data_IF_659925617126
#
_entry.id   IF_659925617126
#
_cell.length_a   1.000
_cell.length_b   1.000
_cell.length_c   1.000
_cell.angle_alpha   90.00
_cell.angle_beta   90.00
_cell.angle_gamma   90.00
#
_symmetry.space_group_name_H-M   'P 1'
#
loop_
_entity.id
_entity.type
_entity.pdbx_description
1 polymer ?
#
# COMPACT_ATOMS: atom_id res chain seq x y z
N UNK A 1 16.25 9.14 20.56
CA UNK A 1 17.31 9.58 22.06
C UNK A 1 18.05 8.54 22.54
N UNK A 2 17.93 7.51 21.82
CA UNK A 2 18.74 6.71 23.05
C UNK A 2 19.92 5.73 22.30
N UNK A 3 19.61 5.39 20.58
CA UNK A 3 20.68 5.50 19.33
C UNK A 3 20.90 5.95 17.86
N UNK A 4 21.27 7.68 18.35
CA UNK A 4 21.48 8.21 17.39
C UNK A 4 22.90 7.90 16.07
N UNK A 5 23.46 7.19 16.89
CA UNK A 5 24.86 6.89 16.00
C UNK A 5 24.44 5.65 14.92
N UNK A 6 23.34 5.03 15.05
CA UNK A 6 22.56 4.15 14.24
C UNK A 6 21.99 4.37 12.95
N UNK A 7 21.14 5.41 13.06
CA UNK A 7 20.91 6.32 12.45
C UNK A 7 22.36 7.11 11.15
N UNK A 8 22.98 7.46 11.76
CA UNK A 8 24.05 8.31 11.33
C UNK A 8 24.99 7.29 10.48
N UNK A 9 25.16 6.09 11.00
CA UNK A 9 25.85 5.14 10.23
C UNK A 9 25.38 4.36 9.60
N UNK A 10 24.01 4.77 8.91
CA UNK A 10 23.49 4.08 8.10
C UNK A 10 23.05 2.38 8.51
N UNK A 11 23.02 2.12 9.62
CA UNK A 11 22.37 0.97 10.40
C UNK A 11 21.07 1.12 10.24
N UNK A 12 20.16 2.28 9.62
CA UNK A 12 18.68 1.58 10.15
C UNK A 12 18.00 1.47 8.18
N UNK A 13 17.44 0.81 8.33
CA UNK A 13 16.72 0.25 6.80
C UNK A 13 15.01 0.47 7.50
N UNK A 14 14.36 0.64 6.43
CA UNK A 14 12.86 0.28 6.28
C UNK A 14 12.47 -0.93 5.44
N UNK A 15 11.70 -1.93 6.04
CA UNK A 15 11.32 -2.81 5.29
C UNK A 15 10.37 -2.49 3.95
N UNK A 16 10.34 -2.82 2.68
CA UNK A 16 9.25 -2.51 1.84
C UNK A 16 8.58 -3.89 1.98
N UNK A 17 7.33 -3.90 2.43
CA UNK A 17 6.32 -5.08 2.26
C UNK A 17 5.07 -4.86 1.26
N UNK A 18 4.90 -5.96 0.90
CA UNK A 18 4.00 -5.82 -0.56
C UNK A 18 2.40 -4.94 0.18
N UNK A 19 1.84 -4.60 -1.12
CA UNK A 19 0.62 -3.56 -0.87
C UNK A 19 0.08 -4.32 -0.76
N UNK A 20 -0.41 -5.50 -2.10
CA UNK A 20 -1.15 -6.24 -2.70
C UNK A 20 -0.62 -7.67 -3.00
N UNK A 21 -1.67 -8.84 -2.66
CA UNK A 21 -1.50 -9.98 -2.82
C UNK A 21 -2.69 -10.13 -4.35
N UNK A 22 -2.37 -10.84 -4.99
CA UNK A 22 -3.32 -10.90 -6.52
C UNK A 22 -2.79 -12.73 -6.56
N UNK A 23 -4.16 -13.42 -6.43
CA UNK A 23 -4.05 -14.58 -6.58
C UNK A 23 -4.81 -15.82 -7.15
N UNK A 24 -4.72 -16.55 -7.74
CA UNK A 24 -5.43 -17.35 -8.61
C UNK A 24 -5.22 -18.69 -7.60
N UNK A 25 -6.16 -20.47 -8.32
CA UNK A 25 -5.74 -21.21 -8.00
C UNK A 25 -4.72 -21.86 -7.94
N UNK A 26 -3.62 -21.36 -8.71
CA UNK A 26 -2.58 -21.78 -9.05
C UNK A 26 -1.20 -21.21 -9.27
N UNK A 27 -1.00 -19.83 -8.56
CA UNK A 27 0.19 -18.69 -8.61
C UNK A 27 -0.44 -17.64 -7.78
N UNK A 28 0.20 -17.06 -6.38
CA UNK A 28 0.22 -16.09 -6.16
C UNK A 28 1.35 -14.91 -6.43
N UNK A 29 0.27 -13.77 -6.48
CA UNK A 29 1.53 -12.57 -6.78
C UNK A 29 2.00 -11.89 -5.64
N UNK A 30 3.11 -11.05 -5.73
CA UNK A 30 2.83 -10.20 -4.39
C UNK A 30 3.09 -8.72 -5.02
N UNK A 31 2.40 -7.56 -4.90
CA UNK A 31 3.01 -6.44 -5.22
C UNK A 31 3.33 -5.37 -4.75
N UNK A 32 4.05 -4.48 -4.58
CA UNK A 32 4.65 -3.49 -4.16
C UNK A 32 3.82 -2.01 -4.49
N UNK A 33 3.30 -1.74 -5.76
CA UNK A 33 2.65 -0.74 -6.65
C UNK A 33 1.42 -1.14 -7.48
N UNK A 34 0.78 -0.25 -7.60
CA UNK A 34 -0.30 -0.50 -8.67
C UNK A 34 -0.40 -0.95 -10.00
N UNK A 35 0.62 -0.29 -10.56
CA UNK A 35 1.32 -0.60 -11.88
C UNK A 35 1.80 -2.33 -11.94
N UNK A 36 2.36 -2.67 -10.91
CA UNK A 36 2.54 -4.44 -10.44
C UNK A 36 1.01 -5.46 -10.56
N UNK A 37 0.21 -4.63 -9.65
CA UNK A 37 -0.99 -4.96 -9.27
C UNK A 37 -1.60 -5.16 -10.65
N UNK A 38 -1.98 -4.13 -11.32
CA UNK A 38 -2.32 -4.39 -12.95
C UNK A 38 -1.53 -5.30 -13.83
N UNK A 39 -0.33 -5.54 -13.75
CA UNK A 39 0.31 -6.35 -14.32
C UNK A 39 -0.09 -7.72 -13.78
N UNK A 40 0.11 -8.10 -12.88
CA UNK A 40 -0.22 -9.63 -12.12
C UNK A 40 -1.78 -10.04 -11.96
N UNK A 41 -2.43 -9.03 -12.53
CA UNK A 41 -4.24 -8.94 -12.53
C UNK A 41 -3.94 -9.71 -14.69
N UNK A 42 -3.49 -8.74 -14.94
CA UNK A 42 -3.22 -8.96 -16.59
C UNK A 42 -2.69 -10.82 -16.77
N UNK A 43 -1.29 -10.92 -16.17
CA UNK A 43 -1.01 -12.27 -15.86
C UNK A 43 -1.69 -13.34 -14.72
N UNK A 44 -2.27 -12.85 -13.98
CA UNK A 44 -3.04 -14.15 -13.73
C UNK A 44 -4.53 -14.30 -14.45
N UNK A 45 -4.88 -13.90 -15.56
CA UNK A 45 -5.92 -13.75 -16.14
C UNK A 45 -7.31 -13.74 -15.41
N UNK A 46 -8.28 -14.49 -15.45
CA UNK A 46 -10.13 -14.12 -15.16
C UNK A 46 -9.70 -14.39 -13.63
N UNK A 47 -10.62 -13.40 -13.52
CA UNK A 47 -11.16 -12.95 -12.13
C UNK A 47 -9.66 -13.41 -10.89
N UNK A 48 -8.93 -13.01 -10.64
CA UNK A 48 -8.02 -13.14 -9.68
C UNK A 48 -8.65 -12.70 -8.31
N UNK A 49 -8.09 -12.93 -7.05
CA UNK A 49 -8.27 -12.61 -5.36
C UNK A 49 -7.46 -11.79 -5.36
N UNK A 50 -7.79 -10.67 -5.54
CA UNK A 50 -6.93 -9.10 -4.44
C UNK A 50 -7.41 -9.25 -3.33
N UNK A 51 -6.02 -9.06 -2.55
CA UNK A 51 -6.16 -8.67 -1.28
C UNK A 51 -5.32 -6.93 -1.05
N UNK A 52 -5.93 -6.31 -0.39
CA UNK A 52 -5.03 -5.15 -0.44
C UNK A 52 -4.18 -5.25 1.34
N UNK A 53 -3.35 -5.31 1.57
CA UNK A 53 -2.39 -5.11 3.11
C UNK A 53 -2.50 -3.67 3.19
N UNK A 54 -3.05 -3.58 4.84
CA UNK A 54 -3.51 -2.43 5.26
C UNK A 54 -2.28 -2.64 6.40
N UNK A 55 -1.58 -3.94 7.30
CA UNK A 55 -0.86 -3.40 7.56
C UNK A 55 -0.38 -5.00 8.07
N UNK A 56 1.09 -5.02 8.52
CA UNK A 56 1.68 -6.51 8.31
C UNK A 56 0.90 -7.67 9.75
N UNK A 57 -0.10 -7.17 10.47
CA UNK A 57 -1.07 -7.98 10.51
C UNK A 57 -1.62 -8.92 9.93
N UNK A 58 -1.87 -8.49 8.83
CA UNK A 58 -2.88 -9.18 8.15
C UNK A 58 -1.84 -10.32 6.75
N UNK A 59 -0.40 -10.14 7.13
CA UNK A 59 0.62 -11.01 6.36
C UNK A 59 1.19 -12.22 7.37
N UNK A 60 0.45 -13.80 7.02
CA UNK A 60 0.96 -14.54 7.75
C UNK A 60 2.33 -14.69 8.12
N UNK A 61 2.95 -15.25 8.68
CA UNK A 61 4.74 -15.78 9.22
C UNK A 61 5.00 -15.87 8.01
N UNK A 62 4.21 -17.44 7.54
CA UNK A 62 4.79 -17.76 6.35
C UNK A 62 5.17 -16.98 5.18
N UNK A 63 4.63 -15.91 4.89
CA UNK A 63 4.17 -15.33 3.70
C UNK A 63 5.01 -14.24 4.17
N UNK A 64 5.64 -13.52 5.58
CA UNK A 64 6.19 -13.00 5.56
C UNK A 64 8.02 -13.41 5.43
N UNK A 65 8.06 -14.52 5.85
CA UNK A 65 9.58 -15.15 5.72
C UNK A 65 9.79 -14.94 4.38
N UNK A 66 9.33 -15.31 3.19
CA UNK A 66 9.59 -14.94 1.73
C UNK A 66 9.64 -13.24 1.65
N UNK A 67 9.62 -12.84 2.26
CA UNK A 67 9.73 -11.21 1.86
C UNK A 67 11.20 -10.49 3.30
N UNK A 68 11.77 -11.49 3.54
CA UNK A 68 12.94 -11.65 4.24
C UNK A 68 14.37 -12.24 3.33
N UNK A 69 13.63 -12.51 2.63
CA UNK A 69 14.82 -13.80 1.56
C UNK A 69 15.90 -12.83 0.93
N UNK A 70 16.16 -13.74 -0.18
CA UNK A 70 17.30 -12.52 -1.25
C UNK A 70 16.89 -11.74 -1.51
N UNK A 71 15.47 -11.38 -2.13
CA UNK A 71 15.44 -10.45 -2.81
C UNK A 71 14.40 -9.39 -1.81
N UNK A 72 14.67 -9.11 -0.57
CA UNK A 72 14.41 -8.65 -0.09
C UNK A 72 14.34 -6.98 -0.02
N UNK A 73 13.48 -6.17 -0.10
CA UNK A 73 13.30 -4.52 -0.46
C UNK A 73 13.73 -3.96 0.74
N UNK A 74 14.66 -3.33 0.57
CA UNK A 74 15.10 -2.87 2.25
C UNK A 74 15.36 -1.00 1.24
N UNK A 75 14.84 -0.08 2.45
CA UNK A 75 15.33 1.79 2.19
C UNK A 75 16.27 1.98 3.03
N UNK A 76 17.30 2.56 2.86
CA UNK A 76 18.33 2.67 3.78
C UNK A 76 17.62 4.47 4.82
N UNK A 77 17.54 4.47 5.79
CA UNK A 77 17.49 6.20 6.34
C UNK A 77 18.28 6.80 6.42
N UNK A 78 18.58 7.80 5.52
CA UNK A 78 19.47 8.89 5.29
C UNK A 78 18.79 9.71 6.01
N UNK A 79 19.41 10.42 6.91
CA UNK A 79 19.73 11.70 7.31
C UNK A 79 20.30 12.97 6.54
N UNK A 80 19.66 13.97 5.85
CA UNK A 80 20.24 15.09 5.61
C UNK A 80 20.51 16.22 6.44
N UNK A 81 21.58 16.31 6.16
CA UNK A 81 22.31 17.51 7.05
C UNK A 81 21.83 18.66 7.39
N UNK A 82 20.70 19.22 7.01
CA UNK A 82 19.25 20.05 7.11
C UNK A 82 18.67 19.86 7.90
N UNK A 83 18.37 18.35 8.16
CA UNK A 83 17.12 17.99 8.78
C UNK A 83 17.19 18.04 10.64
N UNK A 84 16.47 19.06 11.37
CA UNK A 84 16.16 18.73 12.40
C UNK A 84 15.53 17.40 13.02
N UNK A 85 16.21 16.74 13.05
CA UNK A 85 15.48 15.43 13.70
C UNK A 85 14.69 15.38 14.68
N UNK A 86 15.64 15.67 15.57
CA UNK A 86 14.55 15.96 17.25
C UNK A 86 13.19 16.64 16.67
N UNK A 87 13.12 18.10 15.82
CA UNK A 87 12.06 18.67 15.36
C UNK A 87 10.76 17.29 15.09
N UNK A 88 11.61 16.60 13.80
CA UNK A 88 10.72 15.88 12.46
C UNK A 88 10.53 15.01 13.46
N UNK A 89 11.16 14.53 14.72
CA UNK A 89 10.44 13.06 15.60
C UNK A 89 9.10 13.29 16.66
N UNK A 90 9.66 14.84 17.10
CA UNK A 90 8.84 15.13 18.00
C UNK A 90 7.39 15.61 17.20
N UNK A 91 7.45 16.04 16.34
CA UNK A 91 6.52 16.02 14.94
C UNK A 91 5.69 15.09 14.68
N UNK A 92 6.35 14.04 14.11
CA UNK A 92 5.37 12.83 13.40
C UNK A 92 5.32 12.25 14.83
N UNK A 93 5.95 12.04 15.90
CA UNK A 93 5.94 10.66 16.66
C UNK A 93 5.94 11.27 17.89
N UNK A 94 5.70 12.73 18.27
CA UNK A 94 5.00 13.09 19.27
C UNK A 94 3.93 13.61 19.80
N UNK A 95 3.63 13.84 21.07
CA UNK A 95 2.25 14.17 21.55
C UNK A 95 1.66 14.89 20.51
N UNK A 96 2.12 15.87 19.47
CA UNK A 96 1.60 16.84 18.88
C UNK A 96 0.78 16.47 18.01
N UNK A 97 -0.61 16.55 18.45
CA UNK A 97 -1.58 15.45 17.56
C UNK A 97 -2.80 16.98 16.98
N UNK A 98 -2.59 18.20 17.14
CA UNK A 98 -3.50 18.86 16.70
C UNK A 98 -2.67 19.02 15.37
N UNK A 99 -1.35 19.99 15.52
CA UNK A 99 -0.47 20.03 14.41
C UNK A 99 -0.81 18.88 12.74
N UNK A 100 -0.44 17.55 13.89
CA UNK A 100 -0.43 16.36 12.70
C UNK A 100 -1.70 16.01 11.98
N UNK A 101 -3.13 16.14 12.69
CA UNK A 101 -4.49 16.39 12.12
C UNK A 101 -4.44 17.30 10.92
N UNK A 102 -4.44 18.20 11.30
CA UNK A 102 -4.05 19.46 9.97
C UNK A 102 -2.96 18.93 8.98
N UNK A 103 -2.31 18.85 9.08
CA UNK A 103 -1.55 18.22 8.05
C UNK A 103 -2.00 17.15 7.48
N UNK A 104 -2.84 16.18 8.46
CA UNK A 104 -3.45 14.96 7.60
C UNK A 104 -4.31 15.30 6.62
N UNK A 105 -5.34 16.28 7.35
CA UNK A 105 -6.51 16.83 6.09
C UNK A 105 -5.76 17.82 4.98
N UNK A 106 -4.76 18.43 5.33
CA UNK A 106 -4.35 19.57 4.45
C UNK A 106 -3.62 18.30 3.09
N UNK A 107 -3.06 17.18 3.22
CA UNK A 107 -2.52 16.26 2.42
C UNK A 107 -3.68 15.26 1.94
N UNK A 108 -4.34 15.64 2.56
CA UNK A 108 -5.57 14.09 2.57
C UNK A 108 -5.98 13.92 1.02
N UNK A 109 -5.46 12.94 0.05
CA UNK A 109 -5.67 12.59 -0.74
C UNK A 109 -6.95 10.98 -1.31
N UNK A 110 -8.04 11.30 -1.09
CA UNK A 110 -9.07 10.75 -1.44
C UNK A 110 -8.78 9.86 -2.21
N UNK A 111 -8.76 8.88 -2.60
CA UNK A 111 -9.02 7.74 -3.68
C UNK A 111 -10.54 7.38 -3.99
N UNK A 112 -10.89 8.07 -5.38
CA UNK A 112 -12.25 7.11 -5.60
C UNK A 112 -11.87 5.82 -5.64
N UNK A 113 -12.49 4.80 -4.72
CA UNK A 113 -12.47 3.29 -4.93
C UNK A 113 -13.18 3.14 -6.34
N UNK A 114 -12.59 3.11 -7.70
CA UNK A 114 -13.22 2.10 -9.04
C UNK A 114 -14.56 1.55 -8.60
N UNK A 115 -15.95 2.56 -8.55
CA UNK A 115 -17.09 1.61 -8.60
C UNK A 115 -16.64 0.71 -9.74
N UNK A 116 -16.91 -1.30 -9.08
CA UNK A 116 -16.95 -1.97 -9.90
C UNK A 116 -17.89 -1.23 -11.45
N UNK A 117 -17.68 -1.32 -12.07
CA UNK A 117 -18.21 -1.21 -13.75
C UNK A 117 -19.21 -2.01 -13.87
N UNK A 118 -19.38 -2.70 -13.16
CA UNK A 118 -20.95 -3.39 -13.30
C UNK A 118 -22.41 -2.95 -12.87
N UNK A 119 -22.61 -1.79 -12.33
CA UNK A 119 -23.56 -1.06 -12.71
C UNK A 119 -24.12 -0.33 -13.80
N UNK A 120 -23.45 -0.30 -14.55
CA UNK A 120 -23.81 0.24 -16.21
C UNK A 120 -23.65 -0.27 -17.23
N UNK A 121 -24.19 -1.73 -16.92
CA UNK A 121 -24.18 -2.86 -17.69
C UNK A 121 -25.62 -3.20 -17.37
N UNK A 122 -26.31 -2.88 -16.55
CA UNK A 122 -27.40 -3.41 -16.32
C UNK A 122 -28.76 -2.69 -16.50
N UNK A 123 -28.06 -0.97 -15.96
CA UNK A 123 -29.17 -0.28 -16.36
C UNK A 123 -29.61 -0.05 -17.95
N UNK A 124 -28.49 -0.19 -18.23
CA UNK A 124 -29.11 -0.42 -20.30
C UNK A 124 -29.65 -1.64 -20.73
N UNK A 125 -30.02 -2.51 -19.81
CA UNK A 125 -30.31 -3.74 -20.37
C UNK A 125 -32.19 -3.67 -19.53
N UNK A 126 -32.45 -2.42 -19.11
CA UNK A 126 -33.71 -2.40 -18.27
C UNK A 126 -34.40 -1.72 -19.46
N UNK A 127 -34.00 -0.33 -20.07
CA UNK A 127 -34.38 0.03 -21.13
C UNK A 127 -34.60 -0.26 -22.45
N UNK A 128 -34.34 -1.35 -22.51
CA UNK A 128 -34.57 -1.87 -24.00
C UNK A 128 -35.78 -2.65 -23.89
N UNK A 129 -36.06 -3.40 -23.11
CA UNK A 129 -37.48 -3.85 -22.98
C UNK A 129 -39.08 -3.18 -22.63
N UNK A 130 -39.18 -1.98 -22.63
CA UNK A 130 -40.28 -1.29 -22.32
C UNK A 130 -41.10 -0.43 -23.53
N UNK A 131 -39.77 -0.76 -24.82
CA UNK A 131 -40.42 -0.27 -26.20
C UNK A 131 -40.89 -0.99 -26.94
N UNK A 132 -41.52 -2.24 -26.73
CA UNK A 132 -42.11 -3.17 -27.77
C UNK A 132 -43.31 -3.95 -27.47
N UNK A 133 -43.87 -3.13 -27.48
CA UNK A 133 -45.57 -3.43 -27.17
C UNK A 133 -46.54 -2.24 -27.85
#
# INVERSE_FOLDING_TARGET
QFFPDLVRNGHLYILGTPLFRVRNKKETIYCYSDEERKNAISKLGHKPEITRFKGLGEISPDEFAGFIGPDIRIEPVILSQESNIEKLLNYYMGKNTPERQEFIIDNLIVEKDDEPEILSTVLVAEETETVAE
#
